data_IF_928064719452
#
_entry.id   IF_928064719452
#
_cell.length_a   1.000
_cell.length_b   1.000
_cell.length_c   1.000
_cell.angle_alpha   90.00
_cell.angle_beta   90.00
_cell.angle_gamma   90.00
#
_symmetry.space_group_name_H-M   'P 1'
#
loop_
_entity.id
_entity.type
_entity.pdbx_description
1 polymer ?
#
# COMPACT_ATOMS: atom_id res chain seq x y z
N UNK A 1 15.99 -3.73 15.12
CA UNK A 1 14.22 -4.07 15.03
C UNK A 1 13.69 -2.97 13.13
N UNK A 2 13.05 -4.13 12.80
CA UNK A 2 12.45 -3.50 11.45
C UNK A 2 11.03 -2.27 12.03
N UNK A 3 10.98 -1.62 11.25
CA UNK A 3 9.97 -0.47 11.35
C UNK A 3 9.29 0.00 9.75
N UNK A 4 9.89 -0.85 8.75
CA UNK A 4 9.31 -0.78 7.69
C UNK A 4 9.38 -2.60 7.30
N UNK A 5 8.03 -2.19 6.42
CA UNK A 5 8.24 -3.67 6.09
C UNK A 5 7.59 -3.56 4.26
N UNK A 6 8.56 -4.24 3.43
CA UNK A 6 8.50 -4.28 1.94
C UNK A 6 7.52 -5.62 1.03
N UNK A 7 6.70 -5.65 0.73
CA UNK A 7 6.22 -7.18 -0.06
C UNK A 7 5.95 -6.86 -1.41
N UNK A 8 6.32 -7.43 -2.15
CA UNK A 8 6.39 -7.71 -3.69
C UNK A 8 5.39 -8.76 -4.08
N UNK A 9 4.75 -8.52 -4.92
CA UNK A 9 3.60 -9.02 -5.74
C UNK A 9 3.08 -9.30 -6.67
N UNK A 10 2.93 -10.63 -7.06
CA UNK A 10 2.58 -11.35 -8.49
C UNK A 10 1.26 -10.65 -8.76
N UNK A 11 0.88 -9.47 -8.84
CA UNK A 11 -0.36 -8.93 -9.42
C UNK A 11 -0.16 -7.64 -10.68
N UNK A 12 -0.72 -8.07 -11.31
CA UNK A 12 -0.66 -6.78 -12.54
C UNK A 12 -0.95 -5.67 -12.53
N UNK A 13 -1.88 -5.23 -10.78
CA UNK A 13 -2.37 -3.79 -10.77
C UNK A 13 -1.14 -3.54 -9.89
N UNK A 14 -0.73 -4.20 -8.77
CA UNK A 14 -0.16 -3.94 -7.42
C UNK A 14 1.35 -4.32 -7.79
N UNK A 15 2.36 -3.72 -7.69
CA UNK A 15 3.62 -4.22 -7.80
C UNK A 15 4.26 -4.42 -6.24
N UNK A 16 4.07 -3.41 -5.77
CA UNK A 16 4.95 -3.60 -4.42
C UNK A 16 3.89 -2.92 -3.59
N UNK A 17 4.05 -2.75 -1.63
CA UNK A 17 3.80 -2.65 -0.79
C UNK A 17 4.52 -1.96 0.06
N UNK A 18 5.09 -1.31 0.98
CA UNK A 18 5.80 -1.02 2.07
C UNK A 18 5.02 -0.30 3.24
N UNK A 19 5.15 -0.90 4.75
CA UNK A 19 4.24 -0.58 5.74
C UNK A 19 5.34 -0.03 6.26
N UNK A 20 5.24 1.20 7.16
CA UNK A 20 5.83 1.70 7.95
C UNK A 20 5.09 1.54 9.49
N UNK A 21 5.62 0.57 10.38
CA UNK A 21 5.17 0.63 11.53
C UNK A 21 5.07 1.36 12.75
N UNK A 22 6.15 2.92 12.33
CA UNK A 22 5.87 3.83 13.51
C UNK A 22 5.13 4.82 12.82
N UNK A 23 4.96 5.06 11.35
CA UNK A 23 3.75 5.94 11.18
C UNK A 23 2.35 5.24 10.94
N UNK A 24 2.10 4.59 10.87
CA UNK A 24 1.08 3.60 10.88
C UNK A 24 0.58 3.66 9.22
N UNK A 25 1.95 4.44 8.20
CA UNK A 25 1.19 4.38 6.82
C UNK A 25 1.43 3.42 5.66
N UNK A 26 0.67 2.98 5.12
CA UNK A 26 0.80 2.07 4.03
C UNK A 26 1.16 2.49 2.86
N UNK A 27 2.26 1.93 1.92
CA UNK A 27 2.37 2.72 0.76
C UNK A 27 2.04 1.62 -0.20
N UNK A 28 1.23 1.89 -1.38
CA UNK A 28 1.16 1.05 -2.33
C UNK A 28 1.21 1.33 -3.66
N UNK A 29 2.35 0.45 -4.22
CA UNK A 29 2.94 1.32 -5.20
C UNK A 29 2.34 0.60 -6.74
N UNK A 30 1.53 1.01 -7.72
CA UNK A 30 0.58 0.29 -8.55
C UNK A 30 1.51 0.84 -9.77
N UNK A 31 1.59 -0.24 -10.43
CA UNK A 31 1.30 0.42 -12.00
C UNK A 31 1.34 2.05 -12.75
N UNK A 32 2.28 2.68 -12.90
CA UNK A 32 1.73 4.38 -12.94
C UNK A 32 1.80 5.41 -11.76
N UNK A 33 1.22 4.55 -10.54
CA UNK A 33 1.30 5.29 -9.57
C UNK A 33 1.65 4.87 -8.01
N UNK A 34 1.12 5.99 -7.32
CA UNK A 34 1.96 5.44 -5.84
C UNK A 34 0.69 6.10 -4.81
N UNK A 35 0.16 5.21 -3.89
CA UNK A 35 -0.30 5.87 -2.86
C UNK A 35 -0.26 5.96 -1.40
N UNK A 36 -0.50 6.74 -0.64
CA UNK A 36 0.00 6.48 0.37
C UNK A 36 -1.29 6.77 1.74
N UNK A 37 -1.76 5.53 2.29
CA UNK A 37 -2.75 5.38 3.07
C UNK A 37 -2.14 5.85 4.25
N UNK A 38 -3.10 6.64 5.45
CA UNK A 38 -2.90 7.04 6.47
C UNK A 38 -3.60 6.71 7.53
N UNK A 39 -2.83 6.02 8.74
CA UNK A 39 -3.62 5.37 9.80
C UNK A 39 -4.55 4.16 10.24
N UNK A 40 -2.91 3.35 9.26
CA UNK A 40 -3.40 1.83 8.47
C UNK A 40 -2.93 1.00 9.48
N UNK A 41 -3.71 0.32 10.39
CA UNK A 41 -3.55 -0.29 11.96
C UNK A 41 -2.46 -1.76 11.14
N UNK A 42 -1.19 -2.55 12.17
CA UNK A 42 -0.32 -4.12 11.65
C UNK A 42 -1.16 -4.74 11.14
N UNK A 43 -2.72 -5.03 11.66
CA UNK A 43 -3.52 -5.66 11.61
C UNK A 43 -3.80 -6.23 9.94
N UNK A 44 -4.11 -4.74 9.63
CA UNK A 44 -5.10 -4.67 8.33
C UNK A 44 -4.16 -4.50 7.42
N UNK A 45 -2.70 -3.74 7.59
CA UNK A 45 -1.62 -4.45 6.80
C UNK A 45 -1.46 -5.98 6.37
N UNK A 46 -1.35 -6.55 7.43
CA UNK A 46 -1.32 -7.79 7.39
C UNK A 46 -2.21 -8.58 6.67
N UNK A 47 -3.21 -8.51 6.84
CA UNK A 47 -4.34 -9.06 5.98
C UNK A 47 -4.70 -8.47 4.59
N UNK A 48 -4.06 -7.02 4.38
CA UNK A 48 -4.07 -7.11 2.79
C UNK A 48 -2.42 -7.46 2.20
N UNK A 49 -1.49 -8.02 2.94
CA UNK A 49 0.41 -8.29 2.68
C UNK A 49 -0.50 -9.79 2.15
N UNK A 50 -0.97 -10.52 3.29
CA UNK A 50 -1.45 -11.56 3.14
C UNK A 50 -2.98 -12.81 1.77
N UNK A 51 -3.12 -11.39 1.28
CA UNK A 51 -4.21 -12.08 1.00
C UNK A 51 -4.00 -12.69 -0.58
N UNK A 52 -4.89 -13.75 -0.78
CA UNK A 52 -4.79 -13.95 -2.11
C UNK A 52 -4.58 -13.11 -3.22
N UNK A 53 -5.04 -11.97 -3.57
CA UNK A 53 -5.58 -11.32 -4.52
C UNK A 53 -5.26 -10.03 -3.94
N UNK A 54 -4.34 -9.15 -4.34
CA UNK A 54 -4.03 -8.07 -3.45
C UNK A 54 -4.92 -6.84 -3.88
N UNK A 55 -5.44 -7.25 -5.52
CA UNK A 55 -6.74 -6.08 -5.81
C UNK A 55 -7.48 -6.31 -4.79
N UNK A 56 -8.32 -7.35 -4.86
CA UNK A 56 -9.77 -7.72 -4.01
C UNK A 56 -9.11 -6.89 -3.05
N UNK A 57 -8.09 -7.20 -2.20
CA UNK A 57 -7.44 -6.91 -0.69
C UNK A 57 -7.45 -5.58 -0.59
N UNK A 58 -7.34 -5.00 -1.51
CA UNK A 58 -7.15 -3.11 -1.23
C UNK A 58 -8.47 -2.68 -1.10
N UNK A 59 -9.46 -3.23 -2.13
CA UNK A 59 -10.98 -2.76 -2.19
C UNK A 59 -11.68 -3.73 -0.99
N UNK A 60 -11.05 -4.28 -0.36
CA UNK A 60 -12.18 -4.82 1.04
C UNK A 60 -11.87 -4.39 2.40
N UNK A 61 -10.38 -3.92 2.44
CA UNK A 61 -9.51 -3.81 3.78
C UNK A 61 -9.46 -1.91 3.34
N UNK A 62 -8.70 -1.56 2.47
CA UNK A 62 -7.89 -0.39 2.15
C UNK A 62 -8.78 0.82 1.66
N UNK A 63 -9.40 0.74 0.55
CA UNK A 63 -9.84 1.15 -0.23
C UNK A 63 -11.68 1.69 0.46
N UNK A 64 -11.33 3.17 0.56
CA UNK A 64 -12.69 4.13 0.76
C UNK A 64 -12.87 4.06 2.26
N UNK A 65 -11.39 3.41 3.06
CA UNK A 65 -11.53 3.24 4.58
C UNK A 65 -10.47 4.33 5.25
N UNK A 66 -9.28 4.28 4.52
CA UNK A 66 -8.40 5.21 4.85
C UNK A 66 -8.58 6.74 4.54
N UNK A 67 -7.88 7.37 4.73
CA UNK A 67 -6.94 8.76 3.85
C UNK A 67 -6.17 8.43 3.32
N UNK A 68 -5.61 9.16 2.26
CA UNK A 68 -4.61 8.66 1.31
C UNK A 68 -4.46 10.01 0.58
N UNK A 69 -2.79 9.73 0.06
CA UNK A 69 -2.43 10.68 -1.08
C UNK A 69 -1.42 9.91 -1.93
N UNK A 70 -1.87 10.50 -3.20
CA UNK A 70 -2.06 10.21 -4.60
C UNK A 70 -0.58 10.58 -4.89
N UNK A 71 0.49 9.77 -5.60
CA UNK A 71 1.80 10.21 -5.36
C UNK A 71 2.00 9.77 -6.66
N UNK A 72 1.76 11.33 -8.00
CA UNK A 72 1.69 10.60 -9.30
C UNK A 72 3.56 11.20 -9.78
N UNK A 73 4.00 9.42 -10.21
CA UNK A 73 5.60 9.83 -9.94
C UNK A 73 5.72 9.83 -11.92
N UNK A 74 4.74 10.33 -12.78
CA UNK A 74 5.26 11.07 -13.82
C UNK A 74 5.59 12.23 -14.09
N UNK A 75 5.19 12.98 -12.54
CA UNK A 75 5.54 14.49 -12.60
C UNK A 75 6.93 14.86 -11.95
N UNK A 76 7.90 13.97 -11.97
CA UNK A 76 8.71 13.32 -11.03
C UNK A 76 10.01 14.76 -11.95
N UNK A 77 9.85 14.58 -13.34
CA UNK A 77 10.91 14.65 -13.78
C UNK A 77 10.74 16.42 -13.98
N UNK A 78 9.84 16.47 -13.73
CA UNK A 78 10.23 17.88 -13.26
C UNK A 78 11.08 18.55 -13.86
#
# INVERSE_FOLDING_TARGET
>A
MVTKQTNHYDSSMIESSSYDFKHKTLTVHFTGATYVYHNVDPQTHSDFANAESQGKALNEFIKGKFEFDKINLETQNG
#
